data_IF_139084142925
#
_entry.id   IF_139084142925
#
_cell.length_a   1.000
_cell.length_b   1.000
_cell.length_c   1.000
_cell.angle_alpha   90.00
_cell.angle_beta   90.00
_cell.angle_gamma   90.00
#
_symmetry.space_group_name_H-M   'P 1'
#
loop_
_entity.id
_entity.type
_entity.pdbx_description
1 polymer ?
#
# COMPACT_ATOMS: atom_id res chain seq x y z
N UNK A 1 10.78 14.61 15.97
CA UNK A 1 10.02 13.41 15.95
C UNK A 1 8.59 13.45 17.19
N UNK A 2 7.66 13.41 16.98
CA UNK A 2 6.44 13.70 17.68
C UNK A 2 6.01 13.05 18.76
N UNK A 3 6.86 12.94 19.87
CA UNK A 3 6.50 11.95 21.38
C UNK A 3 5.22 11.18 21.03
N UNK A 4 4.09 12.02 20.65
CA UNK A 4 3.01 11.18 20.37
C UNK A 4 2.62 9.64 19.44
N UNK A 5 3.39 9.78 18.70
CA UNK A 5 3.91 8.83 17.65
C UNK A 5 4.49 7.34 18.43
N UNK A 6 5.47 7.95 18.96
CA UNK A 6 6.60 6.87 19.94
C UNK A 6 5.86 6.44 21.22
N UNK A 7 4.59 7.23 21.55
CA UNK A 7 4.19 6.82 22.71
C UNK A 7 3.05 5.70 22.32
N UNK A 8 2.29 6.13 20.86
CA UNK A 8 1.18 4.85 20.39
C UNK A 8 1.55 3.95 19.93
N UNK A 9 3.32 3.44 19.33
CA UNK A 9 4.26 3.22 18.66
C UNK A 9 4.16 1.62 19.61
N UNK A 10 4.57 2.19 21.48
CA UNK A 10 5.07 1.39 22.89
C UNK A 10 3.73 0.91 22.96
N UNK A 11 2.73 1.31 22.90
CA UNK A 11 1.37 0.79 23.23
C UNK A 11 0.88 0.26 22.22
N UNK A 12 1.46 -0.61 21.37
CA UNK A 12 1.21 -0.97 19.80
C UNK A 12 -0.06 -0.67 19.66
N UNK A 13 -0.82 0.53 19.78
CA UNK A 13 -1.70 1.58 19.05
C UNK A 13 -0.97 2.03 17.50
N UNK A 14 -1.91 1.08 16.50
CA UNK A 14 -1.82 1.64 15.10
C UNK A 14 -1.87 2.92 14.70
N UNK A 15 -0.50 3.16 14.28
CA UNK A 15 -0.19 4.39 13.27
C UNK A 15 -1.12 4.66 11.77
N UNK A 16 -1.63 5.53 11.47
CA UNK A 16 -1.64 5.75 10.53
C UNK A 16 -1.35 6.49 9.93
N UNK A 17 -0.51 7.14 8.47
CA UNK A 17 0.04 8.12 8.41
C UNK A 17 -0.86 8.86 6.98
N UNK A 18 -0.75 9.97 6.40
CA UNK A 18 -0.79 10.61 5.40
C UNK A 18 -0.15 11.27 4.73
N UNK A 19 1.28 10.94 3.97
CA UNK A 19 1.89 10.68 3.22
C UNK A 19 1.88 11.48 1.86
N UNK A 20 1.46 12.84 1.99
CA UNK A 20 1.75 13.86 0.94
C UNK A 20 3.08 14.01 -0.31
N UNK A 21 4.24 14.21 0.68
CA UNK A 21 5.50 14.28 -0.24
C UNK A 21 6.79 14.02 1.30
N UNK A 22 7.99 13.81 0.09
CA UNK A 22 8.94 13.73 0.74
C UNK A 22 9.54 15.22 1.87
N UNK A 23 9.62 14.56 3.01
CA UNK A 23 10.23 16.01 4.06
C UNK A 23 11.13 15.33 4.88
N UNK A 24 12.05 15.80 5.81
CA UNK A 24 12.46 15.81 6.95
C UNK A 24 11.65 15.67 8.12
N UNK A 25 12.17 14.04 8.65
CA UNK A 25 11.97 12.97 9.46
C UNK A 25 10.56 12.50 9.48
N UNK A 26 10.46 12.19 7.96
CA UNK A 26 9.20 11.25 7.39
C UNK A 26 9.46 9.95 7.42
N UNK A 27 10.96 9.39 7.70
CA UNK A 27 11.43 8.13 7.16
C UNK A 27 11.39 7.37 8.57
N UNK A 28 11.50 8.46 9.38
CA UNK A 28 11.26 8.34 11.08
C UNK A 28 10.20 7.62 11.25
N UNK A 29 9.33 8.43 11.07
CA UNK A 29 7.89 8.09 11.39
C UNK A 29 7.38 7.21 10.66
N UNK A 30 7.78 6.65 9.36
CA UNK A 30 7.02 5.52 8.73
C UNK A 30 7.38 4.70 9.30
N UNK A 31 9.12 4.49 9.86
CA UNK A 31 9.21 3.24 10.19
C UNK A 31 8.60 2.86 12.03
N UNK A 32 7.68 3.83 12.29
CA UNK A 32 6.56 3.82 13.27
C UNK A 32 5.23 3.39 12.99
N UNK A 33 5.06 3.21 11.50
CA UNK A 33 3.86 3.40 11.18
C UNK A 33 3.28 1.96 10.55
N UNK A 34 1.78 1.26 10.86
CA UNK A 34 1.32 0.50 10.40
C UNK A 34 0.37 0.31 9.37
N UNK A 35 0.05 1.69 8.62
CA UNK A 35 -0.65 2.28 7.67
C UNK A 35 -0.16 3.59 7.16
N UNK A 36 -0.47 3.17 5.75
CA UNK A 36 0.24 4.48 4.50
C UNK A 36 -1.20 4.73 4.15
N UNK A 37 -1.52 6.39 3.54
CA UNK A 37 -2.01 6.71 2.96
C UNK A 37 -1.49 7.45 2.13
N UNK A 38 -1.01 7.90 0.72
CA UNK A 38 -0.60 8.57 0.20
C UNK A 38 -1.18 9.09 -1.73
N UNK A 39 -0.40 10.50 -1.58
CA UNK A 39 -1.54 10.91 -3.18
C UNK A 39 -0.39 9.74 -4.60
N UNK A 40 -0.64 9.82 -5.53
CA UNK A 40 -0.05 8.79 -6.83
C UNK A 40 1.31 8.91 -7.20
N UNK A 41 1.88 10.45 -6.51
CA UNK A 41 3.40 10.43 -6.71
C UNK A 41 4.45 9.92 -5.84
N UNK A 42 3.50 10.07 -4.34
CA UNK A 42 4.71 9.69 -3.49
C UNK A 42 5.34 8.30 -3.35
N UNK A 43 5.19 7.66 -3.42
CA UNK A 43 5.65 5.82 -3.51
C UNK A 43 6.74 6.10 -4.68
N UNK A 44 6.41 6.46 -6.01
CA UNK A 44 7.83 6.82 -6.74
C UNK A 44 9.02 7.57 -6.19
N UNK A 45 8.27 8.86 -6.05
CA UNK A 45 9.41 9.61 -5.35
C UNK A 45 9.70 8.77 -4.03
N UNK A 46 9.41 8.46 -2.88
CA UNK A 46 10.02 7.91 -2.23
C UNK A 46 11.10 6.83 -2.58
N UNK A 47 10.45 6.00 -3.39
CA UNK A 47 11.13 4.56 -3.32
C UNK A 47 12.50 4.87 -4.65
N UNK A 48 11.97 5.34 -5.97
CA UNK A 48 12.99 5.78 -6.86
C UNK A 48 11.85 4.49 -7.90
N UNK A 49 11.27 4.08 -7.51
CA UNK A 49 10.79 2.86 -8.48
C UNK A 49 10.32 3.33 -9.73
N UNK A 50 10.36 2.53 -10.61
CA UNK A 50 9.91 3.25 -12.46
C UNK A 50 8.29 2.93 -12.32
N UNK A 51 7.52 2.18 -11.48
CA UNK A 51 6.16 2.25 -11.77
C UNK A 51 5.10 2.46 -10.15
N UNK A 52 4.29 2.40 -10.05
CA UNK A 52 3.27 2.68 -8.79
C UNK A 52 3.95 1.25 -8.14
N UNK A 53 3.19 0.17 -9.15
CA UNK A 53 3.67 -1.22 -8.54
C UNK A 53 4.33 -1.73 -7.71
N UNK A 54 5.51 -1.60 -8.35
CA UNK A 54 7.12 -1.60 -8.33
C UNK A 54 7.21 -0.69 -6.70
N UNK A 55 6.99 0.41 -6.92
CA UNK A 55 7.20 1.28 -5.70
C UNK A 55 6.29 1.16 -4.48
N UNK A 56 4.91 0.24 -4.38
CA UNK A 56 3.98 0.03 -3.29
C UNK A 56 4.76 -1.28 -2.90
N UNK A 57 5.43 -2.63 -3.48
CA UNK A 57 5.90 -3.21 -3.32
C UNK A 57 7.63 -2.95 -2.27
N UNK A 58 8.41 -2.29 -2.88
CA UNK A 58 9.19 -1.57 -2.52
C UNK A 58 9.35 -0.72 -0.79
N UNK A 59 7.98 -0.31 -1.11
CA UNK A 59 7.80 0.55 0.21
C UNK A 59 7.53 -0.41 1.03
N UNK A 60 6.45 -1.36 0.90
CA UNK A 60 6.41 -3.07 1.81
C UNK A 60 7.71 -3.50 2.45
N UNK A 61 8.63 -3.58 1.28
CA UNK A 61 10.12 -4.24 1.59
C UNK A 61 10.71 -3.54 2.50
N UNK A 62 11.02 -2.58 2.56
CA UNK A 62 12.11 -1.40 3.22
C UNK A 62 10.82 -1.16 4.69
N UNK A 63 9.65 -1.45 4.96
CA UNK A 63 9.21 -0.89 5.67
C UNK A 63 8.56 -1.77 6.47
N UNK A 64 8.32 -3.17 7.43
CA UNK A 64 8.51 -4.25 7.84
C UNK A 64 7.25 -4.00 9.11
N UNK A 65 6.83 -2.79 9.36
CA UNK A 65 5.94 -2.40 10.14
C UNK A 65 4.51 -2.15 9.49
N UNK A 66 4.47 -1.72 8.23
CA UNK A 66 3.56 -1.35 7.55
C UNK A 66 2.87 -2.94 6.86
N UNK A 67 1.45 -2.50 7.38
CA UNK A 67 0.45 -3.73 6.98
C UNK A 67 -0.55 -3.44 5.91
N UNK A 68 -0.92 -2.16 5.41
CA UNK A 68 -0.82 -2.03 4.10
C UNK A 68 -0.79 -0.46 3.69
N UNK A 69 -0.69 -0.23 2.19
CA UNK A 69 -0.70 1.19 1.89
C UNK A 69 -1.72 1.12 0.46
N UNK A 70 -2.40 2.70 0.99
CA UNK A 70 -3.26 3.37 -0.31
C UNK A 70 -3.06 3.98 -0.77
N UNK A 71 -3.03 4.05 -2.29
CA UNK A 71 -2.25 5.72 -3.07
C UNK A 71 -3.68 5.57 -3.64
N UNK A 72 -3.82 6.85 -3.57
CA UNK A 72 -4.94 7.93 -4.06
C UNK A 72 -4.60 8.38 -5.29
N UNK A 73 -5.82 8.02 -6.26
CA UNK A 73 -5.50 8.25 -7.90
C UNK A 73 -6.39 9.51 -8.24
N UNK A 74 -6.93 10.45 -7.48
CA UNK A 74 -7.69 11.75 -7.44
C UNK A 74 -9.30 10.33 -8.52
N UNK A 75 -9.88 11.23 -9.40
CA UNK A 75 -10.91 10.86 -9.77
C UNK A 75 -10.99 9.05 -10.64
N UNK A 76 -9.60 8.65 -10.38
CA UNK A 76 -9.51 6.90 -10.52
C UNK A 76 -9.77 6.12 -9.62
N UNK A 77 -9.88 6.81 -8.18
CA UNK A 77 -9.97 6.03 -7.27
C UNK A 77 -8.68 6.18 -6.51
N UNK A 78 -8.62 4.53 -5.55
CA UNK A 78 -7.49 3.94 -4.86
C UNK A 78 -6.84 2.87 -5.57
N UNK A 79 -5.46 2.40 -5.07
CA UNK A 79 -4.99 0.96 -5.39
C UNK A 79 -4.56 0.93 -3.61
N UNK A 80 -5.15 -0.42 -3.29
CA UNK A 80 -4.10 -0.76 -2.30
C UNK A 80 -3.41 -2.04 -2.21
N UNK A 81 -2.12 -2.09 -1.39
CA UNK A 81 -1.59 -3.20 -1.30
C UNK A 81 -1.27 -3.71 0.03
N UNK A 82 -1.55 -4.62 0.16
CA UNK A 82 -1.99 -5.26 1.80
C UNK A 82 -0.99 -6.22 2.23
N UNK A 83 -0.03 -6.56 3.05
CA UNK A 83 1.04 -8.05 3.32
C UNK A 83 0.15 -8.85 4.01
N UNK A 84 0.75 -9.68 3.66
CA UNK A 84 -0.13 -11.10 4.06
C UNK A 84 0.52 -11.36 5.42
N UNK A 85 -0.30 -11.67 6.49
CA UNK A 85 0.10 -11.90 7.57
C UNK A 85 0.79 -13.78 8.44
N UNK A 86 -0.60 -14.37 7.30
CA UNK A 86 -0.33 -15.86 6.89
C UNK A 86 1.23 -16.56 5.97
N UNK A 87 2.13 -16.91 7.03
CA UNK A 87 3.46 -17.88 6.31
C UNK A 87 2.79 -18.69 4.41
N UNK A 88 3.80 -17.71 3.70
CA UNK A 88 3.13 -18.49 2.22
C UNK A 88 3.23 -19.71 2.48
N UNK A 89 2.18 -20.13 2.80
CA UNK A 89 2.11 -21.76 2.48
C UNK A 89 2.04 -22.00 0.58
N UNK A 90 2.31 -22.45 -0.27
CA UNK A 90 1.95 -22.73 -1.20
C UNK A 90 1.83 -21.73 -2.18
N UNK A 91 1.50 -20.32 -1.80
CA UNK A 91 1.30 -19.41 -3.28
C UNK A 91 1.88 -19.36 -4.00
N UNK A 92 1.93 -19.12 -6.15
CA UNK A 92 2.52 -18.81 -6.39
C UNK A 92 3.09 -17.00 -6.56
N UNK A 93 4.00 -17.12 -6.77
CA UNK A 93 4.88 -16.22 -7.17
C UNK A 93 4.44 -15.49 -8.14
N UNK A 94 3.81 -14.05 -8.24
CA UNK A 94 3.21 -13.50 -9.60
C UNK A 94 3.66 -11.84 -9.67
N UNK A 95 4.28 -11.89 -10.93
CA UNK A 95 4.45 -9.98 -11.13
C UNK A 95 3.30 -9.22 -10.99
N UNK A 96 3.75 -8.19 -9.83
CA UNK A 96 2.31 -7.15 -9.04
C UNK A 96 1.94 -6.35 -10.24
N UNK A 97 2.64 -5.86 -11.98
CA UNK A 97 2.10 -4.84 -12.82
C UNK A 97 1.17 -5.75 -13.64
N UNK A 98 1.59 -7.21 -14.01
CA UNK A 98 0.67 -8.06 -14.57
C UNK A 98 -0.70 -7.98 -13.87
N UNK A 99 -0.59 -8.55 -12.19
CA UNK A 99 -2.14 -8.59 -11.36
C UNK A 99 -2.90 -6.95 -11.76
N UNK A 100 -2.08 -6.23 -11.29
CA UNK A 100 -2.29 -4.69 -11.80
C UNK A 100 -3.19 -4.28 -12.69
N UNK A 101 -3.04 -4.62 -14.22
CA UNK A 101 -3.60 -4.57 -15.10
C UNK A 101 -4.65 -5.60 -15.48
N UNK A 102 -4.53 -6.59 -14.56
CA UNK A 102 -5.89 -7.80 -14.69
C UNK A 102 -6.85 -6.88 -14.24
N UNK A 103 -6.82 -6.32 -12.54
CA UNK A 103 -7.48 -6.34 -12.17
C UNK A 103 -8.06 -4.63 -12.72
N UNK A 104 -7.44 -4.28 -13.14
CA UNK A 104 -7.99 -2.64 -14.14
C UNK A 104 -9.15 -3.07 -14.96
N UNK A 105 -8.95 -4.23 -15.35
CA UNK A 105 -9.68 -4.74 -16.65
C UNK A 105 -11.01 -4.98 -16.54
N UNK A 106 -10.62 -5.75 -15.11
CA UNK A 106 -12.07 -5.88 -14.16
C UNK A 106 -12.71 -5.13 -13.85
N UNK A 107 -12.46 -3.78 -14.27
CA UNK A 107 -13.60 -2.05 -13.76
C UNK A 107 -14.30 -2.46 -14.79
N UNK A 108 -15.56 -2.08 -14.15
CA UNK A 108 -16.94 -2.08 -15.56
C UNK A 108 -16.66 -0.45 -15.46
N UNK A 109 -16.46 0.45 -16.76
CA UNK A 109 -16.40 1.75 -17.15
C UNK A 109 -17.96 2.47 -17.10
N UNK A 110 -18.99 1.40 -17.00
CA UNK A 110 -20.89 1.59 -16.88
C UNK A 110 -21.32 2.08 -15.54
N UNK A 111 -20.51 1.66 -14.69
CA UNK A 111 -21.11 1.56 -13.38
C UNK A 111 -20.72 2.83 -12.47
N UNK A 112 -21.47 3.27 -12.39
CA UNK A 112 -21.68 4.29 -11.70
C UNK A 112 -21.88 4.78 -10.09
N UNK A 113 -21.50 3.17 -9.30
CA UNK A 113 -21.56 2.79 -7.92
C UNK A 113 -20.10 3.22 -7.80
N UNK A 114 -19.40 3.25 -6.36
CA UNK A 114 -18.46 2.98 -6.03
C UNK A 114 -18.22 1.46 -5.98
N UNK A 115 -16.89 0.93 -6.67
CA UNK A 115 -16.65 -0.18 -7.19
C UNK A 115 -15.06 -0.38 -6.14
N UNK A 116 -15.62 -1.24 -5.45
CA UNK A 116 -13.65 -2.19 -4.96
C UNK A 116 -13.39 -3.83 -5.73
N UNK A 117 -12.62 -4.09 -6.25
CA UNK A 117 -12.09 -5.39 -6.61
C UNK A 117 -10.68 -5.64 -6.55
N UNK A 118 -10.56 -6.62 -5.74
CA UNK A 118 -9.42 -7.49 -5.24
C UNK A 118 -9.12 -8.52 -5.95
N UNK A 119 -7.73 -8.85 -5.80
CA UNK A 119 -6.97 -10.44 -6.33
C UNK A 119 -7.98 -11.18 -5.63
N UNK A 120 -8.73 -12.31 -5.86
CA UNK A 120 -8.71 -13.37 -5.36
C UNK A 120 -7.73 -14.07 -4.74
N UNK A 121 -8.41 -14.32 -3.61
CA UNK A 121 -7.23 -15.34 -3.20
C UNK A 121 -8.08 -16.65 -4.12
N UNK A 122 -7.10 -17.49 -4.77
CA UNK A 122 -7.51 -18.70 -5.44
C UNK A 122 -7.61 -19.63 -4.34
N UNK A 123 -8.91 -19.96 -3.90
CA UNK A 123 -9.61 -21.20 -3.23
C UNK A 123 -9.72 -22.47 -4.44
N UNK A 124 -8.95 -23.00 -3.98
CA UNK A 124 -9.40 -24.32 -5.36
C UNK A 124 -10.05 -25.05 -5.28
N UNK A 125 -10.68 -25.26 -6.22
CA UNK A 125 -12.00 -26.20 -6.63
C UNK A 125 -12.12 -27.56 -5.81
#
# INVERSE_FOLDING_TARGET
MDEQQVRASRRKIPILVDAERKREGLDDLLNLTSYVVCSEKFPQAWTSAQSTSSALVSLLLRLPNIKFVIVTLGEKGCIMLERSIIDASEKEETYVESLLESLKQGVDGNVTTPTCISSKEQIPN
#
